data_IF_190309511671
#
_entry.id   IF_190309511671
#
_cell.length_a   1.000
_cell.length_b   1.000
_cell.length_c   1.000
_cell.angle_alpha   90.00
_cell.angle_beta   90.00
_cell.angle_gamma   90.00
#
_symmetry.space_group_name_H-M   'P 1'
#
loop_
_entity.id
_entity.type
_entity.pdbx_description
1 polymer ?
#
# COMPACT_ATOMS: atom_id res chain seq x y z
N UNK A 1 20.45 13.96 -2.88
CA UNK A 1 20.20 14.74 -1.66
C UNK A 1 19.96 13.96 -0.35
N UNK A 2 20.68 14.68 0.70
CA UNK A 2 20.07 13.97 2.39
C UNK A 2 18.67 14.08 1.99
N UNK A 3 18.18 13.34 2.31
CA UNK A 3 16.90 12.73 2.61
C UNK A 3 15.77 13.75 3.04
N UNK A 4 14.90 13.94 2.16
CA UNK A 4 13.86 15.59 2.50
C UNK A 4 13.35 15.14 3.87
N UNK A 5 13.23 13.73 4.28
CA UNK A 5 12.24 13.47 5.71
C UNK A 5 12.87 14.23 6.83
N UNK A 6 14.35 14.39 6.78
CA UNK A 6 15.46 14.62 7.90
C UNK A 6 14.96 16.45 7.70
N UNK A 7 14.45 16.77 7.11
CA UNK A 7 14.51 18.35 7.13
C UNK A 7 13.13 18.85 7.36
N UNK A 8 12.12 18.17 7.80
CA UNK A 8 10.91 18.02 7.70
C UNK A 8 10.77 17.43 9.78
N UNK A 9 11.23 18.80 10.97
CA UNK A 9 10.87 17.69 12.61
C UNK A 9 9.49 17.04 12.47
N UNK A 10 9.62 16.13 12.32
CA UNK A 10 7.99 15.90 12.65
C UNK A 10 8.20 14.53 14.05
N UNK A 11 9.27 15.01 14.44
CA UNK A 11 9.16 14.01 15.64
C UNK A 11 8.12 14.92 17.08
N UNK A 12 8.32 16.02 16.97
CA UNK A 12 7.30 16.70 18.10
C UNK A 12 5.89 16.03 17.78
N UNK A 13 5.34 15.50 16.91
CA UNK A 13 3.94 15.03 16.47
C UNK A 13 3.78 13.83 15.84
N UNK A 14 4.79 13.11 15.64
CA UNK A 14 4.59 11.84 14.89
C UNK A 14 6.20 10.80 15.46
N UNK A 15 5.67 9.60 15.33
CA UNK A 15 6.62 8.80 15.35
C UNK A 15 7.15 7.67 13.39
N UNK A 16 8.18 7.62 13.47
CA UNK A 16 8.50 7.07 12.12
C UNK A 16 8.84 5.33 12.59
N UNK A 17 7.69 4.49 12.20
CA UNK A 17 7.96 3.43 12.53
C UNK A 17 8.53 2.23 11.51
N UNK A 18 8.20 3.19 9.87
CA UNK A 18 9.14 1.86 9.24
C UNK A 18 9.60 2.72 7.75
N UNK A 19 10.18 3.00 7.13
CA UNK A 19 10.37 3.41 5.38
C UNK A 19 10.04 1.94 4.63
N UNK A 20 8.92 1.76 3.89
CA UNK A 20 8.84 0.91 2.61
C UNK A 20 9.57 1.20 1.55
N UNK A 21 9.86 0.29 1.05
CA UNK A 21 10.49 0.16 -0.52
C UNK A 21 9.33 -0.19 -1.34
N UNK A 22 8.98 0.35 -2.10
CA UNK A 22 8.21 0.04 -2.92
C UNK A 22 8.61 -0.18 -4.40
N UNK A 23 9.52 -1.95 -4.76
CA UNK A 23 10.00 -1.43 -5.51
C UNK A 23 9.33 -1.85 -7.36
N UNK A 24 9.79 -1.40 -8.26
CA UNK A 24 8.79 -1.00 -9.54
C UNK A 24 9.97 -1.39 -10.57
N UNK A 25 9.92 -2.72 -10.97
CA UNK A 25 11.04 -3.39 -12.02
C UNK A 25 10.92 -2.86 -13.45
N UNK A 26 9.65 -2.19 -13.80
CA UNK A 26 9.81 -1.53 -14.99
C UNK A 26 9.70 -0.37 -15.41
N UNK A 27 10.60 0.35 -14.23
CA UNK A 27 11.19 1.77 -14.36
C UNK A 27 11.98 1.91 -15.98
N UNK A 28 11.91 2.83 -16.70
CA UNK A 28 12.75 2.87 -17.61
C UNK A 28 13.99 3.24 -17.08
N UNK A 29 15.03 2.80 -17.49
CA UNK A 29 16.70 3.37 -17.41
C UNK A 29 16.64 5.01 -17.60
N UNK A 30 17.36 5.72 -16.23
CA UNK A 30 17.46 7.27 -16.15
C UNK A 30 18.86 7.87 -17.03
N UNK A 31 19.40 6.78 -17.24
CA UNK A 31 20.79 7.17 -17.88
C UNK A 31 21.65 6.15 -17.76
N UNK A 32 22.81 6.54 -18.31
CA UNK A 32 24.19 5.57 -18.37
C UNK A 32 25.55 6.22 -17.42
N UNK A 33 25.79 6.83 -16.53
CA UNK A 33 26.19 7.15 -15.50
C UNK A 33 26.06 6.93 -14.16
N UNK A 34 24.77 6.18 -13.51
CA UNK A 34 24.75 5.80 -12.72
C UNK A 34 23.65 4.73 -12.59
N UNK A 35 23.19 4.08 -11.83
CA UNK A 35 22.19 2.71 -11.73
C UNK A 35 20.44 3.41 -11.60
N UNK A 36 19.83 2.97 -12.18
CA UNK A 36 18.48 3.41 -12.68
C UNK A 36 17.57 3.44 -10.90
N UNK A 37 17.26 4.16 -10.48
CA UNK A 37 16.40 4.14 -9.37
C UNK A 37 14.91 3.21 -9.71
N UNK A 38 14.81 2.43 -9.37
CA UNK A 38 13.62 1.65 -9.34
C UNK A 38 12.93 1.34 -8.33
N UNK A 39 12.82 1.89 -7.25
CA UNK A 39 11.94 2.28 -6.19
C UNK A 39 11.37 3.95 -5.78
N UNK A 40 9.95 3.51 -4.64
CA UNK A 40 9.48 4.95 -3.72
C UNK A 40 9.64 4.18 -2.79
N UNK A 41 9.78 5.19 -1.92
CA UNK A 41 10.19 5.42 -0.17
C UNK A 41 8.87 5.72 0.36
N UNK A 42 8.03 4.96 1.13
CA UNK A 42 6.51 5.52 1.78
C UNK A 42 7.04 5.16 3.44
N UNK A 43 7.13 6.30 3.54
CA UNK A 43 7.10 6.61 5.15
C UNK A 43 5.82 6.59 6.17
N UNK A 44 6.31 5.42 6.63
CA UNK A 44 4.77 5.48 7.76
C UNK A 44 5.22 5.55 8.96
N UNK A 45 4.22 6.84 9.30
CA UNK A 45 4.24 7.64 10.58
C UNK A 45 3.11 6.58 11.51
N UNK A 46 3.17 7.32 12.89
CA UNK A 46 2.08 7.22 14.05
C UNK A 46 2.30 8.10 14.93
N UNK A 47 0.86 8.66 15.36
CA UNK A 47 0.98 9.21 16.18
C UNK A 47 0.90 8.43 17.94
N UNK A 48 1.82 9.03 18.84
CA UNK A 48 1.83 8.31 20.02
C UNK A 48 2.77 7.02 20.02
N UNK A 49 2.78 6.25 20.87
CA UNK A 49 4.18 5.01 20.99
C UNK A 49 3.52 3.68 19.87
N UNK A 50 2.76 3.71 19.86
CA UNK A 50 1.90 2.38 18.90
C UNK A 50 0.96 3.02 18.05
N UNK A 51 0.65 2.85 16.96
CA UNK A 51 -0.61 2.27 16.36
C UNK A 51 -1.74 2.61 16.52
N UNK A 52 -2.50 3.05 16.48
CA UNK A 52 -4.29 2.87 16.50
C UNK A 52 -4.64 1.62 16.03
N UNK A 53 -4.34 1.37 14.95
CA UNK A 53 -4.82 0.48 14.16
C UNK A 53 -3.53 0.03 13.24
N UNK A 54 -3.77 -1.34 13.42
CA UNK A 54 -2.22 -1.89 12.66
C UNK A 54 -2.90 -4.09 12.22
N UNK A 55 -3.76 -4.18 11.05
CA UNK A 55 -4.34 -5.00 10.90
C UNK A 55 -3.70 -6.39 9.67
N UNK A 56 -2.61 -6.35 10.59
CA UNK A 56 -1.70 -7.22 9.81
C UNK A 56 -2.05 -8.87 8.91
N UNK A 57 -3.35 -8.83 9.43
CA UNK A 57 -3.87 -9.96 8.67
C UNK A 57 -4.55 -9.98 7.31
N UNK A 58 -4.53 -8.58 7.55
CA UNK A 58 -5.66 -8.29 6.02
C UNK A 58 -4.29 -7.88 5.04
N UNK A 59 -3.49 -7.98 5.14
CA UNK A 59 -1.96 -6.98 3.80
C UNK A 59 -1.09 -8.56 4.76
N UNK A 60 -1.62 -9.77 4.79
CA UNK A 60 -0.51 -10.85 4.17
C UNK A 60 -0.19 -10.97 3.05
N UNK A 61 0.82 -11.90 2.54
CA UNK A 61 1.86 -12.06 1.47
C UNK A 61 1.49 -13.53 1.00
N UNK A 62 0.79 -14.03 0.29
CA UNK A 62 1.60 -15.76 -0.04
C UNK A 62 3.27 -16.01 0.10
N UNK A 63 3.60 -16.90 1.16
CA UNK A 63 4.74 -16.91 1.24
C UNK A 63 5.39 -17.94 -0.22
N UNK A 64 6.48 -17.61 -1.10
CA UNK A 64 6.65 -18.14 -2.16
C UNK A 64 7.60 -18.93 -1.74
N UNK A 65 7.30 -20.22 -1.40
CA UNK A 65 8.34 -21.09 -0.15
C UNK A 65 7.64 -22.71 -0.85
N UNK A 66 8.64 -23.24 -1.64
CA UNK A 66 7.98 -24.88 -2.07
C UNK A 66 7.43 -25.58 -0.59
N UNK A 67 6.48 -26.43 -1.01
CA UNK A 67 5.61 -27.08 -0.04
C UNK A 67 6.80 -27.95 1.14
N UNK A 68 7.38 -28.43 0.12
CA UNK A 68 8.24 -29.45 0.43
C UNK A 68 9.33 -28.43 1.78
N UNK A 69 9.77 -27.50 1.59
CA UNK A 69 10.80 -26.52 2.75
C UNK A 69 9.89 -25.88 3.51
N UNK A 70 8.02 -25.83 3.36
CA UNK A 70 7.47 -25.24 4.23
C UNK A 70 7.35 -26.52 5.11
N UNK A 71 6.73 -27.89 5.38
CA UNK A 71 6.86 -28.62 5.79
C UNK A 71 8.16 -29.03 6.41
N UNK A 72 9.51 -28.72 6.19
CA UNK A 72 10.85 -28.66 6.59
C UNK A 72 10.77 -28.07 7.69
N UNK A 73 10.06 -26.88 7.76
CA UNK A 73 10.15 -25.68 8.48
C UNK A 73 9.42 -26.04 9.98
N UNK A 74 8.22 -26.47 9.81
CA UNK A 74 7.23 -26.96 10.86
C UNK A 74 8.13 -27.82 11.83
N UNK A 75 9.01 -28.61 11.34
CA UNK A 75 9.62 -29.53 11.81
C UNK A 75 11.03 -28.96 12.86
N UNK A 76 11.61 -27.74 12.49
CA UNK A 76 12.15 -27.08 13.34
C UNK A 76 11.44 -26.44 14.45
N UNK A 77 12.57 -27.07 15.40
CA UNK A 77 12.15 -25.90 16.90
C UNK A 77 12.57 -24.80 17.03
N UNK A 78 11.20 -24.22 17.26
CA UNK A 78 11.32 -23.14 17.75
C UNK A 78 11.55 -22.31 18.84
N UNK A 79 12.41 -21.44 19.35
CA UNK A 79 12.84 -21.40 20.85
C UNK A 79 12.22 -20.34 21.13
N UNK A 80 11.34 -19.44 22.10
CA UNK A 80 10.63 -18.48 22.68
C UNK A 80 10.63 -18.50 23.80
N UNK A 81 11.56 -17.76 24.33
CA UNK A 81 11.41 -17.32 26.08
C UNK A 81 12.08 -18.71 26.60
N UNK A 82 13.42 -19.57 25.99
CA UNK A 82 13.75 -20.51 26.39
C UNK A 82 13.07 -21.98 26.49
N UNK A 83 11.37 -22.09 25.36
CA UNK A 83 10.50 -23.06 25.73
C UNK A 83 10.59 -23.16 23.87
N UNK A 84 10.80 -24.68 23.71
CA UNK A 84 10.92 -25.16 22.48
C UNK A 84 9.28 -25.27 22.07
N UNK A 85 8.81 -24.76 20.56
CA UNK A 85 8.14 -24.73 20.04
C UNK A 85 7.76 -25.57 18.71
N UNK A 86 7.07 -25.51 17.74
CA UNK A 86 6.78 -25.77 16.50
C UNK A 86 6.68 -24.10 15.60
N UNK A 87 7.41 -24.26 14.71
CA UNK A 87 7.00 -22.80 13.65
C UNK A 87 5.66 -23.34 13.21
N UNK A 88 4.43 -22.76 13.05
CA UNK A 88 3.78 -22.83 12.53
C UNK A 88 3.51 -21.38 11.38
N UNK A 89 3.16 -22.11 10.07
CA UNK A 89 2.59 -20.78 9.60
C UNK A 89 1.54 -20.17 9.23
N UNK A 90 0.83 -19.11 9.28
CA UNK A 90 -0.09 -18.72 9.44
C UNK A 90 -0.42 -18.80 7.95
N UNK A 91 -2.00 -19.29 7.70
CA UNK A 91 -2.66 -19.42 6.76
C UNK A 91 -3.52 -18.52 5.55
N UNK A 92 -3.27 -17.22 6.33
CA UNK A 92 -3.18 -15.77 5.50
C UNK A 92 -2.10 -15.66 4.83
N UNK A 93 -0.70 -16.28 5.44
CA UNK A 93 0.45 -15.61 4.49
C UNK A 93 1.47 -15.08 5.72
N UNK A 94 2.70 -14.74 5.09
CA UNK A 94 3.48 -14.39 6.05
C UNK A 94 3.38 -12.59 5.89
N UNK A 95 4.25 -11.92 7.14
CA UNK A 95 3.99 -10.89 7.16
C UNK A 95 4.35 -10.04 5.68
N UNK A 96 4.51 -8.58 4.74
CA UNK A 96 4.38 -8.98 3.82
C UNK A 96 5.96 -7.99 3.84
N UNK A 97 6.27 -7.73 5.08
CA UNK A 97 7.99 -6.98 5.12
C UNK A 97 7.43 -5.79 4.88
N UNK A 98 9.08 -5.03 4.55
CA UNK A 98 8.99 -3.35 4.36
C UNK A 98 9.61 -3.09 3.51
N UNK A 99 9.79 -4.64 2.60
CA UNK A 99 10.38 -4.63 0.75
C UNK A 99 9.15 -5.07 0.12
N UNK A 100 8.31 -4.15 -0.68
CA UNK A 100 7.57 -4.27 -1.43
C UNK A 100 7.31 -4.82 -3.40
N UNK A 101 8.07 -5.95 -3.35
CA UNK A 101 7.99 -6.25 -5.00
C UNK A 101 6.69 -6.91 -5.59
N UNK A 102 5.60 -7.22 -4.95
CA UNK A 102 5.09 -7.85 -5.18
C UNK A 102 3.75 -7.02 -5.99
N UNK A 103 3.54 -5.79 -5.87
CA UNK A 103 2.92 -4.91 -6.52
C UNK A 103 3.71 -3.75 -7.50
N UNK A 104 3.42 -4.53 -9.02
CA UNK A 104 3.78 -3.46 -9.93
C UNK A 104 3.09 -2.45 -10.14
N UNK A 105 4.21 -1.40 -10.34
CA UNK A 105 3.73 -0.05 -11.08
C UNK A 105 2.70 -0.29 -12.34
N UNK A 106 2.06 1.05 -12.48
CA UNK A 106 0.53 1.00 -13.79
C UNK A 106 1.88 1.26 -15.32
N UNK A 107 1.48 0.96 -15.90
CA UNK A 107 1.91 0.95 -17.43
C UNK A 107 1.00 1.24 -18.25
N UNK A 108 1.39 1.70 -19.50
CA UNK A 108 0.34 2.46 -20.95
C UNK A 108 -0.44 0.86 -21.21
N UNK A 109 -0.23 -0.17 -21.09
CA UNK A 109 -0.82 -1.11 -20.46
C UNK A 109 -2.22 -1.59 -19.57
N UNK A 110 -1.80 -0.82 -18.65
CA UNK A 110 -2.16 -1.01 -17.50
C UNK A 110 -3.96 -0.88 -17.59
N UNK A 111 -4.73 -1.54 -17.37
CA UNK A 111 -5.80 -1.86 -17.75
C UNK A 111 -6.80 -0.17 -16.62
N UNK A 112 -6.17 -0.32 -15.69
CA UNK A 112 -6.84 0.42 -14.11
C UNK A 112 -6.12 1.60 -14.31
N UNK A 113 -5.13 1.97 -15.42
CA UNK A 113 -5.10 3.68 -15.72
C UNK A 113 -6.29 4.53 -16.70
N UNK A 114 -5.94 5.36 -15.75
CA UNK A 114 -7.61 6.29 -16.25
C UNK A 114 -7.57 7.30 -17.31
N UNK A 115 -6.42 7.73 -16.77
CA UNK A 115 -5.68 8.86 -18.11
C UNK A 115 -4.28 8.80 -18.37
N UNK A 116 -4.17 9.28 -19.75
CA UNK A 116 -2.90 8.72 -19.87
C UNK A 116 -1.86 10.30 -19.24
N UNK A 117 -2.32 11.53 -19.32
CA UNK A 117 -1.67 12.42 -18.15
C UNK A 117 -0.87 12.03 -17.05
N UNK A 118 -1.92 11.51 -16.46
CA UNK A 118 -1.74 10.83 -15.10
C UNK A 118 -0.48 9.46 -15.44
N UNK A 119 -0.51 9.03 -16.35
CA UNK A 119 0.58 7.38 -16.13
C UNK A 119 2.07 8.03 -16.02
N UNK A 120 2.51 9.09 -16.66
CA UNK A 120 4.24 9.97 -16.29
C UNK A 120 4.48 10.64 -14.60
N UNK A 121 3.14 10.59 -13.79
CA UNK A 121 3.24 11.55 -12.79
C UNK A 121 2.44 11.00 -11.46
N UNK A 122 1.65 10.64 -11.99
CA UNK A 122 0.38 10.54 -10.52
C UNK A 122 -0.26 9.20 -9.96
N UNK A 123 -0.60 8.38 -10.88
CA UNK A 123 -1.47 7.07 -10.51
C UNK A 123 -0.59 6.60 -9.75
N UNK A 124 -0.89 6.07 -8.70
CA UNK A 124 -0.49 4.61 -7.78
C UNK A 124 -1.35 2.98 -8.10
N UNK A 125 -1.37 2.19 -8.11
CA UNK A 125 -2.10 0.93 -8.30
C UNK A 125 -2.93 1.05 -7.43
N UNK A 126 -4.23 1.05 -7.54
CA UNK A 126 -5.19 0.59 -6.39
C UNK A 126 -4.86 -0.50 -5.26
N UNK A 127 -4.15 -1.63 -5.61
CA UNK A 127 -3.58 -2.64 -4.94
C UNK A 127 -2.55 -2.36 -3.80
N UNK A 128 -1.59 -1.33 -3.92
CA UNK A 128 -0.61 -0.13 -3.46
C UNK A 128 -1.43 0.24 -2.22
N UNK A 129 -2.29 1.22 -2.46
CA UNK A 129 -3.29 1.92 -1.68
C UNK A 129 -4.26 0.68 -0.71
N UNK A 130 -4.26 0.18 -1.01
CA UNK A 130 -5.50 -0.54 -0.62
C UNK A 130 -4.85 -1.74 0.49
N UNK A 131 -3.14 -1.84 0.33
CA UNK A 131 -2.62 -2.62 1.06
C UNK A 131 -2.34 -1.29 2.27
N UNK A 132 -2.00 -0.19 1.89
CA UNK A 132 -2.02 0.89 3.32
C UNK A 132 -2.98 0.90 3.84
N UNK A 133 -4.36 1.34 3.22
CA UNK A 133 -5.87 1.28 3.68
C UNK A 133 -6.33 0.36 4.92
N UNK A 134 -6.05 -0.86 4.64
CA UNK A 134 -6.22 -1.99 4.79
C UNK A 134 -5.38 -2.07 6.03
N UNK A 135 -4.19 -1.97 6.35
CA UNK A 135 -2.92 -2.17 7.29
C UNK A 135 -3.63 -1.50 8.57
N UNK A 136 -4.41 0.09 7.86
CA UNK A 136 -3.67 0.99 8.79
C UNK A 136 -5.51 1.83 9.25
N UNK A 137 -6.32 1.40 9.15
CA UNK A 137 -8.02 1.33 9.12
C UNK A 137 -9.11 0.45 9.56
N UNK A 138 -9.97 0.75 9.89
CA UNK A 138 -11.13 -0.50 9.67
C UNK A 138 -12.25 0.35 8.98
N UNK A 139 -13.30 -0.38 8.92
CA UNK A 139 -14.94 -0.06 8.20
C UNK A 139 -15.12 0.63 9.00
N UNK A 140 -16.07 1.93 8.52
CA UNK A 140 -16.32 3.47 8.83
C UNK A 140 -14.99 4.45 9.69
N UNK A 141 -13.63 3.88 9.28
CA UNK A 141 -12.87 5.24 9.86
C UNK A 141 -12.90 6.24 8.39
N UNK A 142 -12.50 7.19 8.89
CA UNK A 142 -12.03 8.66 7.82
C UNK A 142 -10.37 8.31 7.56
N UNK A 143 -10.46 8.12 6.09
CA UNK A 143 -9.17 8.34 5.79
C UNK A 143 -9.05 9.94 4.76
N UNK A 144 -7.90 10.37 4.92
CA UNK A 144 -7.43 11.98 4.76
C UNK A 144 -6.46 11.88 3.12
N UNK A 145 -6.59 12.02 2.09
CA UNK A 145 -5.77 12.21 1.17
C UNK A 145 -5.90 13.87 0.66
N UNK A 146 -4.97 14.48 0.79
CA UNK A 146 -4.84 16.13 0.57
C UNK A 146 -4.55 16.06 -1.12
N UNK A 147 -4.09 15.11 -1.45
CA UNK A 147 -3.19 14.92 -2.85
C UNK A 147 -3.72 13.89 -3.86
N UNK A 148 -4.99 13.73 -4.19
CA UNK A 148 -5.83 12.75 -4.49
C UNK A 148 -5.86 12.22 -5.74
N UNK A 149 -4.98 13.05 -6.46
CA UNK A 149 -5.07 12.83 -8.27
C UNK A 149 -6.39 12.00 -8.50
N UNK A 150 -6.31 11.82 -9.62
CA UNK A 150 -7.36 10.39 -10.19
C UNK A 150 -8.19 9.95 -9.19
N UNK A 151 -8.50 10.26 -7.74
CA UNK A 151 -9.07 9.63 -6.91
C UNK A 151 -8.57 8.23 -6.34
N UNK A 152 -7.62 7.79 -6.49
CA UNK A 152 -7.11 6.12 -6.07
C UNK A 152 -7.61 5.88 -4.96
N UNK A 153 -7.19 7.00 -4.06
CA UNK A 153 -7.36 6.62 -2.52
C UNK A 153 -9.24 6.45 -2.23
N UNK A 154 -9.47 7.69 -2.42
CA UNK A 154 -11.27 7.30 -2.25
C UNK A 154 -11.96 5.90 -2.93
N UNK A 155 -11.42 5.72 -4.09
CA UNK A 155 -12.20 4.56 -4.53
C UNK A 155 -11.79 3.24 -4.04
N UNK A 156 -10.52 3.04 -3.24
CA UNK A 156 -10.20 1.81 -2.29
C UNK A 156 -11.02 2.26 -0.75
N UNK A 157 -11.22 3.23 -0.78
CA UNK A 157 -12.05 3.96 0.79
C UNK A 157 -13.40 3.21 0.07
N UNK A 158 -14.07 3.51 -0.45
CA UNK A 158 -15.59 3.52 -0.91
C UNK A 158 -15.74 1.97 -0.84
N UNK A 159 -14.56 1.33 -1.68
CA UNK A 159 -14.91 -0.54 -1.70
C UNK A 159 -14.56 -1.31 -0.61
N UNK A 160 -13.65 -0.43 0.08
CA UNK A 160 -13.74 -1.33 1.62
C UNK A 160 -14.48 0.00 2.82
N UNK A 161 -15.31 0.28 2.42
CA UNK A 161 -16.50 0.66 3.13
C UNK A 161 -16.10 1.98 4.62
N UNK A 162 -14.82 2.50 3.87
CA UNK A 162 -14.12 3.87 4.31
C UNK A 162 -14.65 4.89 4.26
N UNK A 163 -14.48 5.89 5.05
CA UNK A 163 -15.00 7.40 5.09
C UNK A 163 -13.68 8.29 4.53
N UNK A 164 -13.96 8.75 3.59
CA UNK A 164 -12.69 9.38 2.82
C UNK A 164 -13.21 11.34 3.10
N UNK A 165 -11.94 11.93 2.90
CA UNK A 165 -12.11 13.64 2.43
C UNK A 165 -11.08 13.41 1.69
N UNK A 166 -10.99 13.81 0.45
CA UNK A 166 -10.08 13.77 -0.72
C UNK A 166 -10.00 15.51 -1.11
N UNK A 167 -8.62 16.21 -1.60
CA UNK A 167 -8.43 17.23 -1.92
C UNK A 167 -7.36 16.84 -3.32
N UNK A 168 -7.72 17.36 -4.53
CA UNK A 168 -7.26 17.86 -5.75
C UNK A 168 -7.72 19.20 -6.43
N UNK A 169 -6.43 19.83 -6.93
CA UNK A 169 -6.46 21.14 -7.36
C UNK A 169 -6.93 21.21 -9.24
N UNK A 170 -6.48 20.57 -10.03
CA UNK A 170 -6.65 20.14 -11.09
C UNK A 170 -8.15 19.05 -11.63
N UNK A 171 -9.05 19.77 -11.97
CA UNK A 171 -10.65 19.82 -12.21
C UNK A 171 -10.66 17.92 -13.11
N UNK A 172 -9.54 18.47 -14.17
CA UNK A 172 -9.41 17.13 -14.91
C UNK A 172 -9.65 15.81 -14.29
N UNK A 173 -8.59 16.05 -13.13
CA UNK A 173 -8.56 14.84 -12.10
C UNK A 173 -9.89 14.41 -10.99
N UNK A 174 -10.02 15.87 -10.94
CA UNK A 174 -11.63 15.63 -10.00
C UNK A 174 -12.73 14.87 -10.90
N UNK A 175 -12.57 15.11 -12.28
CA UNK A 175 -13.73 15.05 -12.90
C UNK A 175 -13.37 12.91 -12.98
N UNK A 176 -11.98 12.55 -13.31
CA UNK A 176 -11.80 11.49 -13.72
C UNK A 176 -12.05 10.34 -11.79
N UNK A 177 -11.72 11.19 -11.04
CA UNK A 177 -11.69 10.65 -9.71
C UNK A 177 -13.62 10.18 -9.07
N UNK A 178 -14.28 11.84 -9.64
CA UNK A 178 -15.37 11.49 -9.83
C UNK A 178 -16.38 10.21 -10.45
N UNK A 179 -15.80 10.54 -11.58
CA UNK A 179 -16.72 9.12 -12.39
C UNK A 179 -16.03 7.85 -12.04
N UNK A 180 -14.84 7.49 -11.29
CA UNK A 180 -14.46 6.57 -10.74
C UNK A 180 -15.43 6.14 -9.55
N UNK A 181 -15.17 6.44 -8.82
CA UNK A 181 -16.35 6.92 -7.67
C UNK A 181 -17.87 6.52 -7.79
N UNK A 182 -18.47 7.12 -8.98
CA UNK A 182 -20.03 6.63 -9.45
C UNK A 182 -20.05 5.59 -10.01
N UNK A 183 -18.66 4.80 -10.57
CA UNK A 183 -18.67 3.39 -11.18
C UNK A 183 -19.13 2.45 -10.24
N UNK A 184 -18.19 2.96 -8.66
CA UNK A 184 -18.22 2.10 -7.76
C UNK A 184 -19.63 2.27 -6.77
N UNK A 185 -20.01 3.43 -6.67
CA UNK A 185 -21.86 3.62 -6.27
C UNK A 185 -22.68 2.39 -7.23
N UNK A 186 -22.57 2.61 -8.19
CA UNK A 186 -23.42 1.78 -9.29
C UNK A 186 -22.94 0.24 -9.00
N UNK A 187 -21.73 -0.54 -8.71
CA UNK A 187 -21.72 -1.67 -8.52
C UNK A 187 -21.96 -1.96 -7.19
N UNK A 188 -21.43 -1.29 -6.06
CA UNK A 188 -22.29 -1.37 -4.62
C UNK A 188 -23.96 -1.67 -4.91
N UNK A 189 -24.73 -0.41 -5.60
CA UNK A 189 -26.08 -0.71 -5.89
C UNK A 189 -26.35 -2.00 -6.19
N UNK A 190 -26.24 -2.47 -7.59
CA UNK A 190 -26.14 -3.76 -8.26
C UNK A 190 -26.25 -4.94 -7.21
N UNK A 191 -24.90 -4.87 -6.51
CA UNK A 191 -24.78 -6.27 -5.43
C UNK A 191 -25.88 -6.19 -4.26
N UNK A 192 -26.50 -5.22 -4.28
CA UNK A 192 -27.40 -5.36 -2.65
C UNK A 192 -29.03 -5.12 -3.66
N UNK A 193 -29.14 -5.15 -4.43
CA UNK A 193 -30.83 -5.11 -4.77
C UNK A 193 -30.63 -6.84 -5.73
#
# INVERSE_FOLDING_TARGET
KPDCIDFIDYRPFLNLRSKIVWYQPSRLAQGRLNFTNNYDEICYFIKGKKPATFNLDDIRVAQLVELEHRLRCEKVPSVRNGQYGKTKFNDKGKNPGDVWGDIKQLTYKSKELVCRDALNTIQKPEKLIERLVLASSNAGDLVLDPFAGVGTCPVVCRRHERDFIAFELNPEFVECGNTRLNSEVAKWALLNS
#
